data_IF_391692088489
#
_entry.id   IF_391692088489
#
_cell.length_a   1.000
_cell.length_b   1.000
_cell.length_c   1.000
_cell.angle_alpha   90.00
_cell.angle_beta   90.00
_cell.angle_gamma   90.00
#
_symmetry.space_group_name_H-M   'P 1'
#
loop_
_entity.id
_entity.type
_entity.pdbx_description
1 polymer ?
#
# COMPACT_ATOMS: atom_id res chain seq x y z
N UNK A 1 -18.08 3.67 -19.72
CA UNK A 1 -17.28 4.09 -18.07
C UNK A 1 -16.27 4.98 -18.58
N UNK A 2 -16.50 6.15 -18.15
CA UNK A 2 -15.29 6.71 -18.54
C UNK A 2 -14.78 7.54 -17.42
N UNK A 3 -13.19 7.25 -17.34
CA UNK A 3 -12.10 8.03 -16.29
C UNK A 3 -11.84 8.76 -16.61
N UNK A 4 -11.84 9.97 -15.93
CA UNK A 4 -10.59 11.61 -15.73
C UNK A 4 -9.33 11.23 -15.17
N UNK A 5 -8.74 11.40 -15.67
CA UNK A 5 -7.11 11.40 -15.12
C UNK A 5 -6.86 12.85 -15.54
N UNK A 6 -6.24 13.39 -14.24
CA UNK A 6 -5.29 15.00 -14.15
C UNK A 6 -3.93 14.59 -13.74
N UNK A 7 -3.27 15.04 -14.70
CA UNK A 7 -1.82 14.34 -14.71
C UNK A 7 -1.01 16.14 -15.18
N UNK A 8 0.16 16.40 -14.49
CA UNK A 8 1.11 17.34 -14.57
C UNK A 8 1.65 17.51 -15.65
N UNK A 9 1.83 18.18 -16.29
CA UNK A 9 2.51 18.51 -17.54
C UNK A 9 3.87 17.87 -17.50
N UNK A 10 4.49 18.58 -16.32
CA UNK A 10 5.83 18.06 -16.07
C UNK A 10 5.88 16.60 -15.36
N UNK A 11 4.87 15.61 -15.35
CA UNK A 11 5.36 14.21 -14.92
C UNK A 11 5.14 13.55 -16.16
N UNK A 12 4.75 13.96 -16.96
CA UNK A 12 5.01 13.22 -18.86
C UNK A 12 6.56 13.60 -19.05
N UNK A 13 7.21 15.14 -19.26
CA UNK A 13 7.99 15.52 -20.14
C UNK A 13 9.48 14.64 -19.30
N UNK A 14 10.48 14.37 -20.21
CA UNK A 14 11.28 13.58 -20.34
C UNK A 14 12.04 14.17 -19.28
N UNK A 15 13.17 13.79 -18.19
CA UNK A 15 14.25 14.52 -17.47
C UNK A 15 15.13 15.17 -18.20
N UNK A 16 14.87 16.16 -18.09
CA UNK A 16 15.38 17.42 -19.07
C UNK A 16 15.18 18.20 -19.75
N UNK A 17 13.85 18.24 -20.19
CA UNK A 17 13.12 19.60 -20.74
C UNK A 17 12.23 20.05 -19.80
N UNK A 18 12.89 21.36 -19.53
CA UNK A 18 12.27 22.21 -18.77
C UNK A 18 10.64 22.74 -19.64
N UNK A 19 9.63 23.06 -18.98
CA UNK A 19 7.90 24.02 -19.80
C UNK A 19 8.39 25.01 -19.90
N UNK A 20 8.49 25.48 -21.02
CA UNK A 20 8.18 26.75 -21.06
C UNK A 20 7.38 28.27 -20.59
N UNK A 21 6.48 27.77 -19.88
CA UNK A 21 5.95 28.26 -18.71
C UNK A 21 5.80 27.77 -17.23
N UNK A 22 5.94 28.81 -16.52
CA UNK A 22 5.89 29.22 -15.01
C UNK A 22 4.74 28.64 -14.79
N UNK A 23 3.65 28.46 -15.50
CA UNK A 23 2.08 27.98 -15.08
C UNK A 23 2.00 26.62 -14.92
N UNK A 24 1.46 26.00 -13.51
CA UNK A 24 1.08 24.57 -13.75
C UNK A 24 0.09 24.15 -14.58
N UNK A 25 0.54 23.79 -15.43
CA UNK A 25 -0.31 23.24 -16.50
C UNK A 25 -0.82 21.91 -16.34
N UNK A 26 -2.16 21.30 -15.84
CA UNK A 26 -2.71 20.57 -15.48
C UNK A 26 -3.25 19.65 -16.91
N UNK A 27 -2.85 18.50 -17.78
CA UNK A 27 -3.51 17.87 -18.67
C UNK A 27 -4.41 17.07 -18.02
N UNK A 28 -5.89 17.27 -18.44
CA UNK A 28 -6.85 16.63 -18.51
C UNK A 28 -7.13 15.18 -19.44
N UNK A 29 -7.16 13.73 -19.14
CA UNK A 29 -7.19 12.91 -20.27
C UNK A 29 -8.43 12.11 -19.45
N UNK A 30 -9.29 11.99 -20.76
CA UNK A 30 -10.52 10.93 -20.76
C UNK A 30 -10.08 9.91 -21.26
N UNK A 31 -10.33 8.60 -20.43
CA UNK A 31 -10.40 7.20 -20.90
C UNK A 31 -11.66 6.74 -20.73
N UNK A 32 -11.64 6.11 -22.52
CA UNK A 32 -12.93 5.59 -22.29
C UNK A 32 -12.61 3.80 -22.52
N UNK A 33 -12.90 2.82 -21.66
CA UNK A 33 -12.53 1.51 -21.35
C UNK A 33 -13.83 0.68 -20.59
N UNK A 34 -13.74 -0.48 -20.98
CA UNK A 34 -14.18 -1.31 -20.12
C UNK A 34 -13.62 -1.40 -18.71
N UNK A 35 -14.67 -1.48 -17.73
CA UNK A 35 -14.14 -1.64 -16.11
C UNK A 35 -13.21 -2.75 -15.63
N UNK A 36 -12.71 -3.55 -16.59
CA UNK A 36 -12.68 -4.88 -16.29
C UNK A 36 -10.82 -5.04 -16.63
N UNK A 37 -10.11 -5.86 -15.82
CA UNK A 37 -8.74 -6.13 -15.47
C UNK A 37 -8.96 -7.50 -14.82
N UNK A 38 -8.00 -7.76 -15.72
CA UNK A 38 -7.67 -9.74 -15.25
C UNK A 38 -7.28 -9.66 -13.83
N UNK A 39 -8.02 -10.19 -13.06
CA UNK A 39 -8.12 -10.39 -11.42
C UNK A 39 -6.76 -11.81 -10.91
N UNK A 40 -6.24 -12.36 -11.82
CA UNK A 40 -5.53 -13.50 -11.72
C UNK A 40 -4.49 -13.00 -10.70
N UNK A 41 -3.76 -12.25 -10.77
CA UNK A 41 -3.04 -11.65 -9.79
C UNK A 41 -3.42 -9.62 -9.63
N UNK A 42 -3.09 -9.53 -8.73
CA UNK A 42 -3.30 -8.29 -7.53
C UNK A 42 -2.25 -7.83 -7.06
N UNK A 43 -1.60 -6.66 -7.79
CA UNK A 43 -0.62 -6.14 -6.73
C UNK A 43 -0.74 -5.65 -4.97
N UNK A 44 0.36 -6.09 -4.62
CA UNK A 44 -0.08 -5.77 -2.66
C UNK A 44 -0.63 -4.33 -2.46
N UNK A 45 -0.92 -3.02 -3.51
CA UNK A 45 -1.34 -1.96 -2.99
C UNK A 45 -3.05 -1.99 -3.47
N UNK A 46 -2.92 -3.04 -4.11
CA UNK A 46 -4.47 -3.06 -5.20
C UNK A 46 -5.45 -3.96 -3.81
N UNK A 47 -4.51 -5.07 -2.97
CA UNK A 47 -5.13 -5.80 -2.45
C UNK A 47 -5.50 -5.26 -1.15
N UNK A 48 -4.85 -4.22 -0.66
CA UNK A 48 -5.27 -3.47 0.58
C UNK A 48 -6.64 -3.23 1.03
N UNK A 49 -6.98 -3.48 1.85
CA UNK A 49 -8.26 -3.62 2.67
C UNK A 49 -8.88 -4.86 2.30
N UNK A 50 -8.51 -5.92 1.25
CA UNK A 50 -9.46 -6.94 1.20
C UNK A 50 -8.86 -8.17 2.16
N UNK A 51 -10.12 -8.84 2.08
CA UNK A 51 -10.02 -9.75 3.20
C UNK A 51 -10.73 -11.06 1.69
N UNK A 52 -9.04 -12.20 1.74
CA UNK A 52 -8.86 -13.07 0.45
C UNK A 52 -9.23 -14.40 1.31
N UNK A 53 -10.07 -15.29 0.53
CA UNK A 53 -9.96 -16.51 0.76
C UNK A 53 -8.86 -17.56 0.87
N UNK A 54 -8.02 -17.59 -0.44
CA UNK A 54 -6.07 -18.05 -0.12
C UNK A 54 -5.90 -17.04 -1.12
N UNK A 55 -4.57 -17.31 -0.96
CA UNK A 55 -3.72 -16.38 -1.76
C UNK A 55 -2.29 -17.34 -1.97
N UNK A 56 -1.58 -16.79 -2.94
CA UNK A 56 -0.52 -17.15 -3.76
C UNK A 56 0.56 -15.58 -3.61
N UNK A 57 1.21 -15.70 -2.66
CA UNK A 57 2.35 -14.58 -2.63
C UNK A 57 3.84 -14.79 -3.17
N UNK A 58 3.79 -13.91 -3.33
CA UNK A 58 5.55 -13.66 -3.94
C UNK A 58 6.18 -12.64 -3.02
N UNK A 59 7.29 -12.81 -2.16
CA UNK A 59 7.71 -12.39 -1.31
C UNK A 59 9.39 -12.00 -2.51
N UNK A 60 9.72 -12.49 -3.29
CA UNK A 60 11.17 -11.74 -3.84
C UNK A 60 10.36 -10.51 -4.56
N UNK A 61 10.96 -9.55 -3.95
CA UNK A 61 10.93 -8.32 -3.82
C UNK A 61 12.11 -7.89 -4.88
N UNK A 62 11.76 -6.61 -5.68
CA UNK A 62 12.84 -6.17 -6.53
C UNK A 62 13.94 -5.77 -5.43
N UNK A 63 15.07 -5.55 -5.83
CA UNK A 63 16.10 -5.54 -4.88
C UNK A 63 15.99 -3.86 -4.30
N UNK A 64 15.57 -3.37 -3.30
CA UNK A 64 15.90 -1.89 -2.33
C UNK A 64 14.43 -1.63 -1.97
N UNK A 65 13.47 -2.82 -2.01
CA UNK A 65 11.92 -2.01 -1.35
C UNK A 65 12.50 -2.72 -0.13
N UNK A 66 12.81 -2.05 1.24
CA UNK A 66 12.74 -1.42 2.55
C UNK A 66 11.08 -1.30 3.19
N UNK A 67 10.21 -1.66 2.47
CA UNK A 67 9.07 -0.82 3.16
C UNK A 67 8.31 -2.40 3.16
N UNK A 68 8.13 -2.41 5.51
CA UNK A 68 7.80 -3.27 5.75
C UNK A 68 5.93 -3.49 5.34
N UNK A 69 5.03 -2.80 4.60
CA UNK A 69 4.00 -2.82 4.19
C UNK A 69 3.80 -3.50 3.20
N UNK A 70 5.00 -3.68 2.36
CA UNK A 70 5.31 -4.61 1.42
C UNK A 70 4.82 -5.79 0.88
N UNK A 71 5.56 -6.18 2.59
CA UNK A 71 5.41 -8.11 3.07
C UNK A 71 4.28 -7.93 4.05
N UNK A 72 3.83 -7.35 5.04
CA UNK A 72 2.99 -7.22 6.02
C UNK A 72 1.62 -7.20 5.12
N UNK A 73 1.63 -6.30 4.10
CA UNK A 73 -0.02 -6.16 3.76
C UNK A 73 -0.43 -7.53 2.80
N UNK A 74 0.54 -8.42 2.11
CA UNK A 74 0.16 -9.71 0.96
C UNK A 74 -0.08 -10.67 2.38
N UNK A 75 0.50 -10.58 3.27
CA UNK A 75 0.36 -11.77 4.30
C UNK A 75 -1.03 -11.70 5.23
N UNK A 76 -1.45 -10.01 5.81
CA UNK A 76 -2.19 -10.23 6.25
C UNK A 76 -3.71 -9.98 5.44
N UNK A 77 -3.82 -10.26 4.12
CA UNK A 77 -4.92 -10.16 3.48
C UNK A 77 -5.96 -11.80 3.52
N UNK A 78 -5.02 -13.16 4.26
CA UNK A 78 -6.03 -14.16 5.08
C UNK A 78 -6.11 -14.46 6.43
N UNK A 79 -7.40 -14.75 6.57
CA UNK A 79 -7.18 -15.45 8.45
C UNK A 79 -6.45 -16.52 8.75
N UNK A 80 -5.83 -17.66 7.89
CA UNK A 80 -5.13 -18.69 8.45
C UNK A 80 -4.10 -18.67 7.75
N UNK A 81 -2.78 -19.28 8.26
CA UNK A 81 -1.87 -19.52 7.47
C UNK A 81 -1.78 -20.90 6.98
N UNK A 82 -2.66 -21.78 6.90
CA UNK A 82 -3.46 -22.91 5.67
C UNK A 82 -4.41 -22.21 4.40
N UNK A 83 -4.41 -20.76 4.52
CA UNK A 83 -4.98 -20.62 3.50
C UNK A 83 -3.70 -19.37 2.61
N UNK A 84 -2.97 -19.66 3.10
CA UNK A 84 -1.29 -18.57 2.56
C UNK A 84 -0.22 -19.94 1.44
N UNK A 85 -0.08 -19.71 0.61
CA UNK A 85 1.01 -19.94 -0.17
C UNK A 85 2.16 -19.53 -0.74
N UNK A 86 3.22 -19.51 -0.67
CA UNK A 86 4.67 -18.67 -0.81
C UNK A 86 5.50 -19.48 -1.97
N UNK A 87 4.85 -18.49 -3.15
CA UNK A 87 5.12 -18.93 -4.50
C UNK A 87 6.80 -19.61 -4.75
N UNK A 88 7.75 -18.85 -4.17
CA UNK A 88 8.86 -19.32 -4.38
C UNK A 88 9.81 -19.15 -3.15
N UNK A 89 11.17 -19.40 -3.09
CA UNK A 89 12.08 -18.97 -2.06
C UNK A 89 12.56 -17.27 -2.15
N UNK A 90 12.41 -16.90 -0.87
CA UNK A 90 12.72 -15.53 -1.00
C UNK A 90 14.04 -15.50 0.36
N UNK A 91 14.50 -14.17 0.42
CA UNK A 91 15.68 -13.88 1.44
C UNK A 91 14.83 -13.60 2.72
N UNK A 92 15.33 -14.14 3.61
CA UNK A 92 14.58 -14.43 5.04
C UNK A 92 14.40 -13.13 5.89
N UNK A 93 15.71 -12.06 5.36
CA UNK A 93 15.79 -10.68 5.99
C UNK A 93 14.94 -9.86 5.84
N UNK A 94 13.91 -10.19 4.31
CA UNK A 94 12.81 -9.27 4.25
C UNK A 94 11.47 -9.28 4.53
N UNK A 95 11.39 -10.75 6.42
CA UNK A 95 10.63 -10.65 6.99
C UNK A 95 10.88 -10.26 8.18
N UNK A 96 12.86 -9.69 8.23
CA UNK A 96 13.32 -8.53 9.44
C UNK A 96 13.31 -6.86 9.52
N UNK A 97 12.19 -6.98 8.04
CA UNK A 97 12.30 -5.21 8.20
C UNK A 97 11.53 -4.79 9.05
N UNK A 98 12.12 -3.39 10.22
CA UNK A 98 11.79 -2.99 10.64
C UNK A 98 10.75 -1.97 10.28
N UNK A 99 9.75 -1.29 10.81
CA UNK A 99 8.95 -0.10 10.56
C UNK A 99 9.76 0.87 11.26
N UNK A 100 9.61 2.39 10.80
CA UNK A 100 10.49 3.43 10.76
C UNK A 100 10.46 3.75 11.88
N UNK A 101 11.19 4.78 12.67
CA UNK A 101 11.26 5.11 13.47
C UNK A 101 10.29 6.40 13.94
N UNK A 102 9.64 7.19 13.06
CA UNK A 102 8.67 7.81 13.06
C UNK A 102 7.27 6.66 13.13
N UNK A 103 7.28 5.84 12.55
CA UNK A 103 5.90 4.53 12.72
C UNK A 103 5.82 4.04 13.84
N UNK A 104 6.95 3.49 14.74
CA UNK A 104 7.27 3.11 15.95
C UNK A 104 6.92 4.23 17.02
N UNK A 105 7.13 5.69 17.04
CA UNK A 105 6.64 6.59 17.70
C UNK A 105 5.53 6.94 17.43
N UNK A 106 4.64 6.98 16.65
CA UNK A 106 2.91 7.02 16.48
C UNK A 106 2.43 5.67 16.96
N UNK A 107 3.40 4.76 16.82
CA UNK A 107 2.19 3.30 17.73
C UNK A 107 2.38 3.26 19.04
N UNK A 108 3.56 3.90 19.56
CA UNK A 108 3.71 4.15 21.14
C UNK A 108 2.31 5.39 21.15
N UNK A 109 2.01 6.36 20.57
CA UNK A 109 1.68 7.69 20.83
C UNK A 109 -0.12 6.90 20.61
N UNK A 110 -0.20 6.16 19.80
CA UNK A 110 -1.47 5.60 19.70
C UNK A 110 -2.01 4.64 20.81
N UNK A 111 -0.75 3.91 21.54
CA UNK A 111 -0.80 3.23 22.88
C UNK A 111 -1.07 3.68 24.34
N UNK A 112 -0.60 5.10 24.21
CA UNK A 112 -0.93 6.18 25.46
C UNK A 112 -1.90 7.05 25.26
N UNK A 113 -3.30 7.01 23.95
CA UNK A 113 -3.62 7.96 23.80
C UNK A 113 -5.23 6.53 23.95
N UNK A 114 -4.78 5.73 23.82
CA UNK A 114 -6.21 4.46 23.81
C UNK A 114 -6.13 3.97 25.21
N UNK A 115 -5.13 4.09 26.46
CA UNK A 115 -4.94 4.30 28.07
C UNK A 115 -5.58 5.88 28.20
N UNK A 116 -5.74 6.79 27.74
CA UNK A 116 -6.29 8.27 28.51
C UNK A 116 -7.69 8.00 28.35
N UNK A 117 -7.93 7.54 27.22
CA UNK A 117 -9.13 7.18 26.13
C UNK A 117 -9.95 6.31 27.25
N UNK A 118 -9.69 5.23 27.55
CA UNK A 118 -10.09 4.05 28.79
C UNK A 118 -10.34 4.46 30.13
N UNK A 119 -9.23 5.38 30.24
CA UNK A 119 -9.19 6.01 31.69
C UNK A 119 -10.49 7.39 32.37
N UNK A 120 -11.11 8.19 30.33
CA UNK A 120 -11.92 9.14 30.58
C UNK A 120 -13.36 8.87 30.57
N UNK A 121 -13.62 7.38 29.65
CA UNK A 121 -15.03 7.12 29.23
C UNK A 121 -15.03 5.25 29.58
N UNK A 122 -14.85 5.04 31.08
CA UNK A 122 -14.71 3.98 31.40
C UNK A 122 -15.84 3.33 31.11
N UNK A 123 -17.19 3.66 30.90
CA UNK A 123 -18.23 3.27 31.06
C UNK A 123 -18.60 2.29 29.41
N UNK A 124 -17.95 3.05 28.69
CA UNK A 124 -18.24 2.67 27.49
C UNK A 124 -17.08 1.12 27.08
N UNK A 125 -16.49 0.59 28.08
CA UNK A 125 -14.99 -0.59 27.93
C UNK A 125 -15.73 -1.68 28.24
N UNK A 126 -16.64 -1.26 29.54
CA UNK A 126 -17.53 -2.70 29.88
C UNK A 126 -17.78 -4.07 29.62
#
# INVERSE_FOLDING_TARGET
MEQTLRVEVTDILPKGKKSTSDGKAILSIKRRALPFVPAYCITTHKSQDQTLNKVVIDLKLPNETDDIATVYVPLSRVKRLADLIILRQFDYKVLLIKPSKSQIAEIERLDKLYLDTQTRFPDWFQ
#
